data_IF_830227892533
#
_entry.id   IF_830227892533
#
_cell.length_a   1.000
_cell.length_b   1.000
_cell.length_c   1.000
_cell.angle_alpha   90.00
_cell.angle_beta   90.00
_cell.angle_gamma   90.00
#
_symmetry.space_group_name_H-M   'P 1'
#
loop_
_entity.id
_entity.type
_entity.pdbx_description
1 polymer ?
#
# COMPACT_ATOMS: atom_id res chain seq x y z
N UNK A 1 5.65 -6.31 13.51
CA UNK A 1 3.81 -7.04 13.69
C UNK A 1 4.08 -8.74 13.96
N UNK A 2 4.12 -9.09 14.41
CA UNK A 2 4.83 -10.99 14.41
C UNK A 2 5.78 -11.36 14.19
N UNK A 3 6.45 -10.15 14.98
CA UNK A 3 7.70 -10.70 15.05
C UNK A 3 8.57 -10.21 13.26
N UNK A 4 7.76 -9.70 12.44
CA UNK A 4 8.00 -9.39 10.82
C UNK A 4 7.73 -7.82 10.66
N UNK A 5 8.89 -7.49 9.72
CA UNK A 5 8.63 -5.94 9.60
C UNK A 5 7.59 -5.54 8.39
N UNK A 6 6.88 -4.53 8.46
CA UNK A 6 5.83 -3.90 8.08
C UNK A 6 6.14 -4.39 6.59
N UNK A 7 6.81 -4.27 5.78
CA UNK A 7 7.45 -4.36 4.16
C UNK A 7 7.39 -5.47 4.17
N UNK A 8 7.74 -6.41 4.93
CA UNK A 8 7.72 -8.43 4.56
C UNK A 8 6.48 -8.21 4.69
N UNK A 9 5.14 -8.08 5.24
CA UNK A 9 3.66 -8.37 5.10
C UNK A 9 3.45 -7.74 3.54
N UNK A 10 3.87 -6.59 3.40
CA UNK A 10 3.39 -6.03 2.06
C UNK A 10 4.11 -7.12 0.57
N UNK A 11 5.23 -7.53 0.48
CA UNK A 11 5.76 -7.71 -0.24
C UNK A 11 5.22 -9.53 -0.53
N UNK A 12 5.06 -9.99 0.94
CA UNK A 12 4.66 -11.27 0.71
C UNK A 12 2.99 -11.71 0.21
N UNK A 13 2.55 -10.50 0.37
CA UNK A 13 0.76 -10.57 0.26
C UNK A 13 0.91 -10.28 -1.90
N UNK A 14 1.93 -10.15 -2.14
CA UNK A 14 2.37 -9.77 -3.64
C UNK A 14 3.05 -11.50 -4.32
N UNK A 15 3.84 -11.15 -3.51
CA UNK A 15 4.90 -12.77 -3.82
C UNK A 15 4.42 -14.29 -3.67
N UNK A 16 3.50 -14.03 -2.80
CA UNK A 16 2.53 -15.16 -3.20
C UNK A 16 0.95 -15.21 -3.78
N UNK A 17 1.21 -14.31 -4.69
CA UNK A 17 -0.44 -14.44 -5.70
C UNK A 17 0.40 -14.79 -7.13
N UNK A 18 0.07 -15.74 -7.53
CA UNK A 18 0.55 -16.90 -9.02
C UNK A 18 0.20 -15.32 -10.14
N UNK A 19 -0.50 -14.81 -10.43
CA UNK A 19 -0.79 -13.91 -11.57
C UNK A 19 0.30 -12.99 -10.98
N UNK A 20 1.20 -12.45 -10.03
CA UNK A 20 2.20 -11.03 -10.08
C UNK A 20 3.26 -11.74 -10.31
N UNK A 21 4.29 -11.62 -12.04
CA UNK A 21 5.22 -11.85 -12.12
C UNK A 21 6.51 -11.43 -11.25
N UNK A 22 6.61 -9.89 -11.44
CA UNK A 22 7.76 -9.31 -10.50
C UNK A 22 7.31 -8.15 -9.54
N UNK A 23 8.02 -7.65 -8.59
CA UNK A 23 7.48 -6.57 -7.73
C UNK A 23 8.99 -5.60 -8.19
N UNK A 24 8.77 -4.19 -7.74
CA UNK A 24 10.04 -3.39 -7.66
C UNK A 24 9.73 -3.11 -6.08
N UNK A 25 10.58 -2.99 -5.28
CA UNK A 25 10.22 -2.20 -3.80
C UNK A 25 10.99 -1.04 -4.21
N UNK A 26 10.37 0.12 -3.70
CA UNK A 26 10.78 1.90 -3.82
C UNK A 26 10.93 2.00 -1.99
N UNK A 27 12.07 1.94 -2.00
CA UNK A 27 12.68 2.80 -0.22
C UNK A 27 13.22 3.85 -0.64
N UNK A 28 13.29 4.70 1.04
CA UNK A 28 13.94 5.70 0.99
C UNK A 28 15.42 5.42 1.48
N UNK A 29 16.16 6.23 0.32
CA UNK A 29 17.69 5.94 0.79
C UNK A 29 18.31 5.28 2.35
N UNK A 30 17.37 5.67 3.37
CA UNK A 30 17.76 5.60 4.70
C UNK A 30 17.82 4.24 4.83
N UNK A 31 16.91 3.67 4.97
CA UNK A 31 16.17 2.15 4.91
C UNK A 31 16.99 1.24 3.75
N UNK A 32 17.43 1.48 2.59
CA UNK A 32 17.48 0.80 1.65
C UNK A 32 18.24 -0.18 1.67
N UNK A 33 19.88 -0.31 3.07
CA UNK A 33 20.43 -1.73 3.19
C UNK A 33 19.55 -2.61 3.92
N UNK A 34 18.97 -2.09 5.00
CA UNK A 34 17.90 -3.11 5.64
C UNK A 34 17.03 -3.50 4.80
N UNK A 35 16.30 -2.88 4.07
CA UNK A 35 15.53 -3.27 3.17
C UNK A 35 16.00 -4.69 2.50
N UNK A 36 17.83 -4.37 1.80
CA UNK A 36 17.76 -5.42 0.88
C UNK A 36 18.23 -6.49 2.16
N UNK A 37 18.72 -6.47 3.01
CA UNK A 37 18.87 -7.56 3.68
C UNK A 37 17.90 -8.69 4.25
N UNK A 38 16.82 -7.81 4.44
CA UNK A 38 15.39 -8.52 4.61
C UNK A 38 15.12 -9.00 3.69
N UNK A 39 15.36 -8.52 2.17
CA UNK A 39 14.80 -9.35 0.99
C UNK A 39 15.77 -10.38 0.34
N UNK A 40 17.05 -10.08 1.40
CA UNK A 40 17.80 -11.63 0.77
C UNK A 40 17.90 -12.39 1.78
N UNK A 41 17.57 -12.31 3.39
CA UNK A 41 17.11 -12.81 4.15
C UNK A 41 16.13 -14.15 3.62
N UNK A 42 14.30 -13.22 3.12
CA UNK A 42 13.41 -13.88 3.37
C UNK A 42 13.56 -14.97 1.66
N UNK A 43 14.31 -14.39 0.99
CA UNK A 43 14.58 -14.96 -0.58
C UNK A 43 13.32 -15.25 -1.66
N UNK A 44 13.17 -13.60 -1.34
CA UNK A 44 11.65 -13.54 -2.08
C UNK A 44 12.16 -13.71 -3.84
N UNK A 45 11.52 -14.36 -4.64
CA UNK A 45 11.91 -14.67 -5.67
C UNK A 45 11.15 -14.09 -6.69
N UNK A 46 10.07 -13.14 -6.46
CA UNK A 46 10.08 -12.17 -7.50
C UNK A 46 10.07 -10.61 -7.08
N UNK A 47 10.64 -10.54 -6.48
CA UNK A 47 11.36 -9.05 -6.38
C UNK A 47 12.67 -8.70 -7.30
N UNK A 48 12.88 -8.06 -8.28
CA UNK A 48 13.75 -7.79 -9.37
C UNK A 48 14.38 -6.28 -8.76
N UNK A 49 14.35 -5.63 -8.28
CA UNK A 49 14.47 -4.23 -8.38
C UNK A 49 14.53 -3.69 -6.67
N UNK A 50 15.27 -2.76 -6.29
CA UNK A 50 15.27 -1.91 -5.20
C UNK A 50 15.48 -0.75 -5.60
N UNK A 51 14.73 0.03 -5.49
CA UNK A 51 15.25 1.45 -6.14
C UNK A 51 14.83 2.65 -5.09
N UNK A 52 15.62 3.71 -5.40
CA UNK A 52 15.42 4.96 -4.51
C UNK A 52 14.10 5.35 -4.81
N UNK A 53 13.45 5.73 -3.28
CA UNK A 53 12.36 6.63 -3.92
C UNK A 53 12.65 8.18 -4.08
N UNK A 54 12.01 9.06 -3.97
CA UNK A 54 12.13 10.61 -3.63
C UNK A 54 11.91 11.28 -2.17
N UNK A 55 11.15 12.22 -2.00
CA UNK A 55 10.75 13.27 -0.81
C UNK A 55 9.10 12.46 -0.35
N UNK A 56 8.93 12.88 -1.96
CA UNK A 56 7.38 13.04 -1.82
C UNK A 56 6.83 11.20 -2.15
N UNK A 57 5.10 10.72 -2.31
CA UNK A 57 4.68 9.87 -2.57
C UNK A 57 5.01 9.45 -4.31
N UNK A 58 4.77 10.49 -5.18
CA UNK A 58 4.85 10.70 -6.67
C UNK A 58 5.91 10.58 -6.70
N UNK A 59 7.18 10.84 -6.25
CA UNK A 59 8.68 10.74 -6.85
C UNK A 59 9.14 9.13 -6.79
N UNK A 60 8.62 8.35 -5.57
CA UNK A 60 8.67 7.46 -5.32
C UNK A 60 7.85 6.45 -6.88
N UNK A 61 6.78 7.12 -7.25
CA UNK A 61 6.32 6.41 -7.89
C UNK A 61 6.72 6.53 -9.47
N UNK A 62 6.86 7.48 -9.75
CA UNK A 62 7.81 8.11 -10.97
C UNK A 62 9.38 7.14 -11.39
N UNK A 63 9.63 7.36 -10.40
CA UNK A 63 11.32 6.60 -9.96
C UNK A 63 10.79 5.22 -10.53
N UNK A 64 10.16 3.95 -9.86
CA UNK A 64 9.81 3.35 -10.67
C UNK A 64 9.19 3.31 -11.63
N UNK A 65 8.32 4.02 -12.45
CA UNK A 65 7.83 4.20 -13.82
C UNK A 65 9.02 4.43 -14.70
N UNK A 66 9.75 4.97 -14.33
CA UNK A 66 11.01 5.37 -15.32
C UNK A 66 11.64 4.08 -15.51
N UNK A 67 12.31 3.42 -14.28
CA UNK A 67 12.80 2.21 -14.39
C UNK A 67 12.05 0.83 -15.22
N UNK A 68 10.93 0.97 -15.12
CA UNK A 68 10.10 0.48 -15.84
C UNK A 68 10.16 0.45 -17.59
N UNK A 69 10.24 2.34 -17.39
CA UNK A 69 10.28 2.41 -19.12
C UNK A 69 12.05 1.91 -19.60
N UNK A 70 12.61 2.36 -18.91
CA UNK A 70 14.28 2.00 -19.42
C UNK A 70 14.40 0.16 -19.71
N UNK A 71 13.91 -0.27 -19.02
CA UNK A 71 13.58 -1.85 -19.48
C UNK A 71 12.87 -2.35 -20.75
N UNK A 72 12.20 -1.63 -21.16
CA UNK A 72 10.95 -1.14 -22.44
C UNK A 72 9.91 -1.87 -22.24
N UNK A 73 9.06 -1.80 -20.78
CA UNK A 73 7.85 -2.60 -20.81
C UNK A 73 7.12 -2.22 -21.37
N UNK A 74 6.39 -3.02 -22.03
CA UNK A 74 4.86 -2.27 -22.87
C UNK A 74 3.92 -1.64 -22.47
N UNK A 75 3.16 -0.96 -22.93
CA UNK A 75 2.36 -0.18 -22.74
C UNK A 75 1.05 -1.06 -22.01
N UNK A 76 0.41 -1.58 -22.87
CA UNK A 76 -0.58 -2.61 -22.31
C UNK A 76 0.30 -3.57 -20.51
N UNK A 77 1.15 -3.64 -20.55
CA UNK A 77 1.67 -4.40 -19.20
C UNK A 77 1.08 -3.85 -17.87
N UNK A 78 0.38 -4.74 -16.77
CA UNK A 78 -0.68 -4.42 -16.03
C UNK A 78 0.49 -4.08 -14.74
N UNK A 79 0.28 -2.82 -14.50
CA UNK A 79 0.80 -2.31 -13.29
C UNK A 79 -0.03 -2.32 -11.70
N UNK A 80 0.28 -2.15 -10.91
CA UNK A 80 -0.36 -2.43 -9.39
C UNK A 80 0.68 -1.44 -8.63
N UNK A 81 0.12 -0.88 -7.91
CA UNK A 81 1.16 0.53 -7.66
C UNK A 81 0.68 0.36 -5.67
N UNK A 82 0.93 0.20 -4.99
CA UNK A 82 0.68 -0.13 -3.51
C UNK A 82 1.67 0.11 -2.40
N UNK A 83 1.05 0.77 -1.76
CA UNK A 83 1.46 1.39 -0.42
C UNK A 83 1.70 0.18 0.77
N UNK A 84 3.54 0.01 1.12
CA UNK A 84 3.97 -1.05 1.53
C UNK A 84 3.91 -0.49 3.28
N UNK A 85 2.75 0.39 3.88
CA UNK A 85 2.60 0.13 5.24
C UNK A 85 0.92 -0.12 5.13
N UNK A 86 0.61 -0.64 3.84
CA UNK A 86 -0.55 -1.22 4.24
C UNK A 86 -0.29 -3.25 4.10
N UNK A 87 0.17 -3.78 5.09
CA UNK A 87 0.66 -4.88 4.68
C UNK A 87 -0.73 -5.99 4.76
N UNK A 88 -1.95 -6.03 5.07
CA UNK A 88 -3.00 -6.79 5.44
C UNK A 88 -3.74 -6.55 3.61
N UNK A 89 -3.32 -6.19 2.64
CA UNK A 89 -4.13 -6.22 1.23
C UNK A 89 -4.06 -8.21 1.28
N UNK A 90 -5.90 -8.17 0.81
CA UNK A 90 -6.47 -9.43 0.32
C UNK A 90 -6.18 -9.70 -0.90
N UNK A 91 -5.53 -11.20 -0.68
CA UNK A 91 -5.63 -11.83 -2.39
C UNK A 91 -6.87 -11.43 -3.37
N UNK A 92 -8.62 -11.26 -3.08
CA UNK A 92 -9.32 -11.17 -3.48
C UNK A 92 -9.02 -9.45 -4.33
N UNK A 93 -8.39 -8.90 -3.64
CA UNK A 93 -8.11 -7.42 -3.93
C UNK A 93 -7.15 -7.45 -5.25
N UNK A 94 -6.10 -8.04 -5.25
CA UNK A 94 -5.21 -8.13 -6.26
C UNK A 94 -5.70 -8.63 -7.73
N UNK A 95 -6.17 -9.64 -6.83
CA UNK A 95 -6.73 -10.68 -8.27
C UNK A 95 -7.90 -9.76 -8.79
N UNK A 96 -8.58 -8.86 -8.39
CA UNK A 96 -9.40 -7.86 -8.72
C UNK A 96 -8.98 -7.00 -9.70
N UNK A 97 -7.85 -6.11 -8.87
CA UNK A 97 -7.15 -5.01 -9.94
C UNK A 97 -6.87 -5.83 -11.21
N UNK A 98 -6.15 -6.77 -11.23
CA UNK A 98 -5.52 -7.41 -12.70
C UNK A 98 -6.95 -7.83 -13.09
N UNK A 99 -7.95 -8.13 -12.78
CA UNK A 99 -9.41 -8.72 -13.81
C UNK A 99 -10.02 -7.27 -14.15
N UNK A 100 -9.79 -6.24 -13.40
CA UNK A 100 -10.87 -5.06 -13.67
C UNK A 100 -9.53 -4.42 -14.78
N UNK A 101 -8.31 -4.66 -15.05
CA UNK A 101 -7.35 -4.48 -15.80
C UNK A 101 -8.05 -4.94 -17.46
N UNK A 102 -8.29 -6.04 -17.85
CA UNK A 102 -9.12 -6.25 -18.98
C UNK A 102 -10.00 -5.72 -19.98
N UNK A 103 -10.99 -4.89 -18.91
CA UNK A 103 -11.80 -4.51 -19.41
C UNK A 103 -11.69 -2.82 -19.44
N UNK A 104 -10.79 -2.39 -18.58
CA UNK A 104 -10.40 -0.71 -17.71
C UNK A 104 -9.16 -0.62 -18.00
N UNK A 105 -8.38 0.80 -18.05
CA UNK A 105 -6.79 1.27 -17.96
C UNK A 105 -6.78 1.38 -16.99
N UNK A 106 -7.34 1.53 -16.04
CA UNK A 106 -7.01 2.15 -14.53
C UNK A 106 -8.49 1.51 -13.32
N UNK A 107 -7.81 0.82 -12.82
CA UNK A 107 -8.95 0.40 -11.27
C UNK A 107 -8.13 0.58 -9.56
N UNK A 108 -8.79 1.03 -8.94
CA UNK A 108 -8.55 1.30 -7.59
C UNK A 108 -9.49 0.31 -6.58
N UNK A 109 -8.53 -0.04 -5.48
CA UNK A 109 -9.22 -0.44 -4.30
C UNK A 109 -9.80 0.43 -3.30
N UNK A 110 -10.78 0.21 -2.99
CA UNK A 110 -11.68 1.31 -2.31
C UNK A 110 -12.30 0.64 -1.19
N UNK A 111 -13.40 0.75 -0.43
CA UNK A 111 -14.04 0.71 0.18
C UNK A 111 -15.15 1.28 0.89
N UNK A 112 -16.35 0.84 0.71
CA UNK A 112 -17.97 2.32 0.88
C UNK A 112 -17.21 2.56 2.81
N UNK A 113 -17.84 4.29 2.43
CA UNK A 113 -17.08 5.04 3.38
C UNK A 113 -18.80 4.69 4.57
N UNK A 114 -18.61 3.96 5.86
CA UNK A 114 -19.24 4.09 6.93
C UNK A 114 -19.36 5.34 7.91
N UNK A 115 -18.81 6.63 7.36
CA UNK A 115 -18.67 7.63 8.17
C UNK A 115 -19.29 8.74 7.22
N UNK A 116 -20.25 9.75 7.40
CA UNK A 116 -20.30 10.83 7.03
C UNK A 116 -19.53 11.57 6.23
N UNK A 117 -19.05 11.63 5.40
CA UNK A 117 -17.75 12.63 4.70
C UNK A 117 -18.63 14.00 4.59
N UNK A 118 -17.19 15.07 5.37
CA UNK A 118 -18.04 16.39 4.74
C UNK A 118 -16.78 17.28 4.00
N UNK A 119 -17.68 17.64 2.89
CA UNK A 119 -16.34 18.28 2.02
C UNK A 119 -16.51 20.00 2.56
N UNK A 120 -14.88 20.58 2.75
CA UNK A 120 -15.42 22.25 3.14
C UNK A 120 -14.35 22.80 2.72
N UNK A 121 -15.04 23.91 3.06
CA UNK A 121 -14.07 25.21 2.05
C UNK A 121 -13.64 26.41 3.32
N UNK A 122 -12.49 26.41 2.85
CA UNK A 122 -11.42 27.75 4.07
C UNK A 122 -11.85 29.04 3.75
N UNK A 123 -12.47 29.44 4.88
CA UNK A 123 -12.50 31.41 4.88
C UNK A 123 -11.22 31.84 5.46
N UNK A 124 -10.28 31.38 5.50
CA UNK A 124 -9.21 31.82 6.43
C UNK A 124 -9.07 31.44 7.68
N UNK A 125 -9.85 31.65 8.45
CA UNK A 125 -9.74 32.11 10.07
C UNK A 125 -10.63 30.60 10.36
N UNK A 126 -11.38 30.16 9.67
CA UNK A 126 -11.92 28.82 9.68
C UNK A 126 -12.51 28.09 8.22
N UNK A 127 -12.79 26.57 8.61
CA UNK A 127 -13.79 25.72 7.42
C UNK A 127 -15.21 25.78 7.84
N UNK A 128 -15.67 25.86 7.17
CA UNK A 128 -17.38 25.46 6.65
C UNK A 128 -17.68 24.54 5.72
N UNK A 129 -18.66 23.30 6.34
CA UNK A 129 -18.90 22.33 5.55
C UNK A 129 -19.78 23.28 3.94
N UNK A 130 -19.34 22.97 2.80
CA UNK A 130 -20.15 23.28 1.47
C UNK A 130 -20.92 22.15 1.14
N UNK A 131 -20.47 21.25 1.39
CA UNK A 131 -21.38 19.57 0.70
C UNK A 131 -21.26 18.73 1.54
N UNK A 132 -22.32 17.54 1.86
CA UNK A 132 -22.05 16.22 2.10
C UNK A 132 -22.44 15.14 0.99
N UNK A 133 -21.13 14.55 0.26
CA UNK A 133 -21.71 13.48 -0.30
C UNK A 133 -22.88 12.81 0.11
N UNK A 134 -23.28 11.78 -1.05
CA UNK A 134 -24.02 11.15 -0.70
C UNK A 134 -23.21 9.47 -0.25
N UNK A 135 -23.45 8.67 0.82
CA UNK A 135 -22.64 7.76 1.19
C UNK A 135 -22.62 6.74 0.43
N UNK A 136 -23.54 6.05 -0.20
CA UNK A 136 -23.91 5.15 -1.25
C UNK A 136 -22.57 5.23 -2.20
N UNK A 137 -22.21 6.77 -2.46
CA UNK A 137 -21.36 7.04 -3.50
C UNK A 137 -20.25 7.24 -3.26
N UNK A 138 -19.66 7.33 -1.94
CA UNK A 138 -18.76 7.31 -1.04
C UNK A 138 -17.59 6.41 -0.89
N UNK A 139 -16.49 6.15 -1.24
CA UNK A 139 -15.45 5.54 -1.02
C UNK A 139 -14.36 6.08 -0.10
N UNK A 140 -13.34 5.51 0.45
CA UNK A 140 -12.38 5.21 1.14
C UNK A 140 -11.30 4.63 -0.12
N UNK A 141 -10.55 5.48 -0.63
CA UNK A 141 -9.20 4.80 -1.57
C UNK A 141 -7.96 4.42 -0.83
N UNK A 142 -7.60 3.21 -1.02
CA UNK A 142 -7.11 2.22 -0.54
C UNK A 142 -5.90 1.33 -1.84
N UNK A 143 -5.04 0.82 -1.53
CA UNK A 143 -4.22 0.10 -2.47
C UNK A 143 -3.91 -1.42 -2.26
N UNK A 144 -3.65 -1.87 -3.60
CA UNK A 144 -3.08 -1.67 -4.93
C UNK A 144 -4.22 -0.63 -5.45
N UNK A 145 -3.05 0.17 -6.16
CA UNK A 145 -4.08 1.56 -7.67
C UNK A 145 -3.67 0.65 -8.97
N UNK A 146 -4.24 0.05 -9.72
CA UNK A 146 -3.95 -0.52 -10.83
C UNK A 146 -4.31 0.02 -12.51
N UNK A 147 -3.07 -0.08 -13.18
CA UNK A 147 -2.62 0.85 -14.07
C UNK A 147 -2.50 -0.10 -15.49
N UNK A 148 -2.59 0.13 -16.95
CA UNK A 148 -2.02 0.12 -17.87
C UNK A 148 -0.66 1.02 -17.99
N UNK A 149 0.37 0.30 -18.21
CA UNK A 149 1.70 0.78 -17.71
C UNK A 149 1.74 2.53 -18.64
N UNK A 150 1.50 2.12 -19.85
CA UNK A 150 1.27 3.18 -21.03
C UNK A 150 0.00 4.57 -20.14
N UNK A 151 -0.97 3.64 -19.63
CA UNK A 151 -1.72 5.13 -18.84
C UNK A 151 -1.37 5.73 -18.01
N UNK A 152 -1.07 4.69 -16.92
CA UNK A 152 -0.33 5.64 -15.73
C UNK A 152 0.80 6.20 -16.57
N UNK A 153 1.56 6.11 -17.48
CA UNK A 153 2.70 7.13 -18.13
C UNK A 153 2.39 8.18 -18.40
N UNK A 154 0.79 8.28 -19.31
CA UNK A 154 0.79 9.64 -19.86
C UNK A 154 -0.22 10.60 -19.02
N UNK A 155 -0.61 10.20 -17.96
CA UNK A 155 -1.29 10.74 -17.22
C UNK A 155 -0.58 11.57 -16.23
N UNK A 156 1.14 10.71 -16.03
CA UNK A 156 1.97 11.63 -15.14
C UNK A 156 2.74 12.79 -16.23
N UNK A 157 2.80 12.51 -17.28
CA UNK A 157 3.78 13.06 -18.27
C UNK A 157 2.87 14.41 -18.55
N UNK A 158 1.36 13.99 -18.85
CA UNK A 158 0.39 15.39 -18.46
C UNK A 158 0.57 16.57 -17.61
N UNK A 159 0.77 15.84 -16.50
CA UNK A 159 0.52 16.08 -14.70
C UNK A 159 1.86 17.38 -15.09
N UNK A 160 3.04 16.50 -15.16
CA UNK A 160 4.32 17.40 -15.07
C UNK A 160 4.39 18.53 -16.06
N UNK A 161 3.48 18.85 -16.64
CA UNK A 161 2.98 20.38 -17.26
C UNK A 161 2.15 21.52 -16.20
N UNK A 162 1.82 20.46 -15.09
CA UNK A 162 0.91 21.61 -14.75
C UNK A 162 1.95 21.89 -13.04
N UNK A 163 2.46 23.15 -12.85
CA UNK A 163 2.92 23.45 -11.59
C UNK A 163 2.16 23.37 -10.60
N UNK A 164 1.00 23.57 -9.99
CA UNK A 164 0.41 23.64 -9.15
C UNK A 164 -0.49 22.46 -8.44
N UNK A 165 -0.33 21.01 -9.47
CA UNK A 165 -0.61 19.98 -9.09
C UNK A 165 0.29 19.14 -8.28
N UNK A 166 -0.42 18.95 -7.38
CA UNK A 166 0.59 17.96 -5.79
C UNK A 166 0.14 16.68 -5.55
N UNK A 167 -0.13 15.43 -6.19
CA UNK A 167 -0.90 14.54 -6.39
C UNK A 167 -1.03 13.62 -4.81
N UNK A 168 -1.45 13.42 -3.88
CA UNK A 168 -1.52 12.01 -2.93
C UNK A 168 -1.69 10.98 -3.28
N UNK A 169 -2.10 10.59 -4.73
CA UNK A 169 -2.49 9.19 -4.91
C UNK A 169 -2.66 9.44 -6.53
N UNK A 170 -1.99 7.80 -7.36
CA UNK A 170 -1.89 7.93 -8.54
C UNK A 170 -3.24 7.96 -8.91
N UNK A 171 -4.19 7.12 -8.76
CA UNK A 171 -5.65 7.24 -8.92
C UNK A 171 -6.36 8.67 -9.63
N UNK A 172 -6.01 9.92 -8.71
CA UNK A 172 -6.13 10.89 -8.92
C UNK A 172 -5.11 11.67 -10.49
N UNK A 173 -4.28 11.27 -10.48
CA UNK A 173 -3.65 11.75 -11.65
C UNK A 173 -3.75 11.20 -12.66
N UNK A 174 -4.54 9.98 -13.14
CA UNK A 174 -5.73 9.49 -14.08
C UNK A 174 -7.19 10.10 -14.65
N UNK A 175 -8.20 10.78 -13.30
CA UNK A 175 -8.86 11.57 -13.07
C UNK A 175 -8.88 12.55 -13.67
N UNK A 176 -7.46 13.34 -13.31
CA UNK A 176 -7.94 14.89 -13.51
C UNK A 176 -7.29 14.64 -15.06
N UNK A 177 -6.19 14.30 -15.37
CA UNK A 177 -5.29 14.13 -16.65
C UNK A 177 -5.93 13.45 -17.69
N UNK A 178 -6.83 12.42 -17.35
CA UNK A 178 -7.39 11.80 -18.70
C UNK A 178 -8.76 11.05 -17.81
N UNK A 179 -9.61 12.56 -18.40
CA UNK A 179 -10.94 12.19 -18.10
C UNK A 179 -12.14 11.46 -18.58
N UNK A 180 -11.77 10.99 -19.78
CA UNK A 180 -12.15 10.26 -20.58
C UNK A 180 -11.89 8.84 -19.82
N UNK A 181 -11.21 8.21 -19.65
CA UNK A 181 -10.46 7.52 -19.12
C UNK A 181 -11.11 6.66 -17.43
N UNK A 182 -12.43 5.91 -17.56
CA UNK A 182 -12.74 5.11 -16.61
C UNK A 182 -11.81 4.39 -15.75
N UNK A 183 -11.68 4.94 -13.93
CA UNK A 183 -11.21 4.45 -13.06
C UNK A 183 -12.21 3.18 -12.49
N UNK A 184 -12.30 1.76 -12.68
CA UNK A 184 -13.05 0.84 -12.25
C UNK A 184 -12.46 1.07 -10.50
N UNK A 185 -13.67 0.84 -9.83
CA UNK A 185 -13.66 0.21 -8.26
C UNK A 185 -13.43 -0.84 -7.93
N UNK A 186 -12.53 -1.56 -7.60
CA UNK A 186 -12.23 -2.84 -7.10
C UNK A 186 -12.64 -3.00 -5.49
N UNK A 187 -13.60 -4.09 -4.97
CA UNK A 187 -13.78 -4.05 -3.55
C UNK A 187 -12.42 -4.14 -2.48
N UNK A 188 -12.46 -3.41 -1.37
CA UNK A 188 -11.06 -3.52 -0.52
C UNK A 188 -11.97 -3.61 0.79
N UNK A 189 -11.14 -3.56 1.45
CA UNK A 189 -11.85 -3.85 3.28
C UNK A 189 -11.30 -3.70 4.71
N UNK A 190 -11.91 -3.52 5.31
CA UNK A 190 -11.41 -2.86 6.51
C UNK A 190 -9.87 -2.95 6.84
N UNK A 191 -9.27 -4.12 7.05
CA UNK A 191 -8.86 -4.70 7.26
C UNK A 191 -7.28 -4.16 6.45
N UNK A 192 -7.41 -3.97 5.49
CA UNK A 192 -6.32 -3.06 4.39
C UNK A 192 -6.21 -2.24 4.94
N UNK A 193 -6.08 -1.78 6.37
CA UNK A 193 -5.93 -0.47 6.51
C UNK A 193 -4.39 -0.19 6.12
N UNK A 194 -3.95 1.55 6.87
CA UNK A 194 -2.68 2.18 6.42
C UNK A 194 -2.23 2.57 7.95
N UNK A 195 -1.00 2.00 8.15
CA UNK A 195 -0.38 2.10 9.17
C UNK A 195 0.44 3.43 9.08
N UNK A 196 0.08 4.47 9.69
CA UNK A 196 0.87 5.84 9.37
C UNK A 196 1.40 6.23 10.98
N UNK A 197 1.05 6.07 11.93
CA UNK A 197 0.92 6.40 13.29
C UNK A 197 1.40 4.79 14.39
N UNK A 198 1.86 4.98 15.46
CA UNK A 198 2.12 4.52 16.49
C UNK A 198 0.80 3.95 16.74
N UNK A 199 0.13 4.77 17.07
CA UNK A 199 -1.66 4.23 17.03
C UNK A 199 -2.39 3.40 16.87
N UNK A 200 -1.43 3.24 15.44
CA UNK A 200 -2.14 1.94 14.56
C UNK A 200 -1.63 0.95 14.82
N UNK A 201 -0.30 0.52 15.66
CA UNK A 201 0.28 -0.67 15.39
C UNK A 201 -0.71 -1.69 16.63
N UNK A 202 -1.35 -1.18 17.75
CA UNK A 202 -1.97 -2.26 18.25
C UNK A 202 -3.21 -3.02 17.38
N UNK A 203 -4.24 -2.05 16.65
CA UNK A 203 -4.54 -2.84 16.01
C UNK A 203 -4.24 -3.64 14.81
N UNK A 204 -3.10 -3.23 14.01
CA UNK A 204 -2.27 -4.22 13.08
C UNK A 204 -1.78 -5.17 13.94
N UNK A 205 -1.44 -5.15 15.40
CA UNK A 205 -1.28 -6.41 15.84
C UNK A 205 -2.15 -7.57 16.02
N UNK A 206 -3.13 -6.93 16.63
CA UNK A 206 -4.89 -7.69 16.29
C UNK A 206 -4.52 -8.52 14.98
N UNK A 207 -4.71 -7.58 13.90
CA UNK A 207 -5.11 -7.98 12.62
C UNK A 207 -4.00 -9.58 12.16
N UNK A 208 -2.75 -8.92 12.71
CA UNK A 208 -1.72 -9.94 12.13
C UNK A 208 -1.53 -11.30 13.01
N UNK A 209 -2.41 -11.23 14.34
CA UNK A 209 -2.42 -12.72 14.78
C UNK A 209 -3.55 -13.26 14.67
N UNK A 210 -4.59 -12.48 14.13
CA UNK A 210 -5.98 -13.09 13.44
C UNK A 210 -5.94 -13.77 12.35
N UNK A 211 -4.78 -13.35 11.03
CA UNK A 211 -3.80 -14.33 10.12
C UNK A 211 -3.02 -15.32 10.32
N UNK A 212 -2.63 -15.45 11.15
CA UNK A 212 -1.58 -16.51 11.83
C UNK A 212 -1.73 -16.66 13.00
N UNK A 213 -2.76 -17.22 13.59
CA UNK A 213 -3.00 -18.33 14.84
C UNK A 213 -2.02 -18.78 15.36
N UNK A 214 -1.43 -19.47 14.81
CA UNK A 214 -0.36 -20.48 14.98
C UNK A 214 0.95 -19.79 16.07
N UNK A 215 1.25 -18.59 14.80
CA UNK A 215 2.75 -18.14 15.27
C UNK A 215 2.31 -16.89 16.52
N UNK A 216 0.61 -16.53 16.85
CA UNK A 216 0.27 -15.80 17.81
C UNK A 216 0.12 -16.75 19.00
N UNK A 217 0.05 -17.92 19.37
CA UNK A 217 0.40 -19.02 19.96
C UNK A 217 2.06 -19.13 20.64
N UNK A 218 2.84 -19.36 19.35
CA UNK A 218 4.30 -19.50 19.56
C UNK A 218 4.76 -18.08 20.32
N UNK A 219 4.92 -16.95 20.03
CA UNK A 219 5.03 -15.58 20.88
C UNK A 219 4.53 -15.44 22.29
N UNK A 220 3.23 -15.83 22.21
CA UNK A 220 2.56 -15.84 23.41
C UNK A 220 3.06 -16.68 24.55
N UNK A 221 3.62 -18.12 24.00
CA UNK A 221 4.23 -19.00 25.09
C UNK A 221 5.88 -18.48 24.90
N UNK A 222 6.28 -17.82 24.35
CA UNK A 222 7.43 -17.53 24.77
C UNK A 222 7.92 -16.18 25.47
N UNK A 223 6.87 -15.70 25.31
CA UNK A 223 6.74 -14.09 26.31
C UNK A 223 6.43 -14.87 27.54
N UNK A 224 5.94 -15.61 27.69
CA UNK A 224 5.10 -16.32 29.01
C UNK A 224 7.01 -16.98 29.71
N UNK A 225 7.84 -18.01 28.74
CA UNK A 225 8.38 -17.95 29.09
C UNK A 225 9.64 -17.22 29.75
N UNK A 226 9.70 -16.29 28.94
CA UNK A 226 10.71 -14.95 29.66
C UNK A 226 9.67 -14.46 30.69
N UNK A 227 8.79 -14.04 31.21
CA UNK A 227 8.29 -13.55 32.32
C UNK A 227 8.52 -14.86 33.46
N UNK A 228 8.37 -15.80 32.93
CA UNK A 228 8.80 -17.07 34.18
C UNK A 228 10.68 -17.08 34.50
N UNK A 229 11.38 -17.07 33.43
CA UNK A 229 12.87 -16.64 33.61
C UNK A 229 13.45 -15.48 34.26
N UNK A 230 12.49 -14.61 34.36
CA UNK A 230 12.77 -13.07 34.69
C UNK A 230 12.46 -13.69 36.47
N UNK A 231 11.19 -13.77 36.65
CA UNK A 231 10.38 -13.95 38.17
C UNK A 231 11.60 -14.94 38.58
N UNK A 232 11.89 -15.83 38.20
CA UNK A 232 12.59 -17.09 38.99
C UNK A 232 13.88 -16.31 38.87
N UNK A 233 15.33 -15.58 38.39
CA UNK A 233 16.33 -15.22 38.24
C UNK A 233 15.58 -14.38 39.60
N UNK A 234 14.70 -13.09 39.78
CA UNK A 234 14.66 -12.57 40.57
C UNK A 234 14.54 -13.18 42.36
N UNK A 235 14.36 -14.40 42.30
CA UNK A 235 13.62 -15.23 43.85
C UNK A 235 15.21 -16.09 43.94
N UNK A 236 16.40 -16.01 43.17
CA UNK A 236 17.08 -16.74 43.50
C UNK A 236 18.06 -15.41 43.81
N UNK A 237 18.31 -13.89 43.32
CA UNK A 237 18.96 -13.46 43.97
C UNK A 237 18.76 -12.63 45.19
N UNK A 238 18.09 -12.94 46.01
CA UNK A 238 17.67 -12.62 47.37
C UNK A 238 18.33 -13.41 47.98
#
# INVERSE_FOLDING_TARGET
MGGKPIVCWSIEAFENNDRISDIIVVVNERVEETVNELIDEAGYAKVRAIVPGGAERVDSTLAALDLLKQAGIPSGAKILIHDSVRPFVEQQSIDGCIDSLDQFNAATVAYASTDTILLTEDLGDRKVVKSVPERPNTFRAQTPQAFRFGTIVKAYELAAADPDFHPTDDTRVVVDYLPDEPVAIVNGSETNLKITTPSDMPIAEGIARSLDPEHAKEEAKARMHAVFAEAFSQMHSR
#
